data_IF_090572622962
#
_entry.id   IF_090572622962
#
_cell.length_a   1.000
_cell.length_b   1.000
_cell.length_c   1.000
_cell.angle_alpha   90.00
_cell.angle_beta   90.00
_cell.angle_gamma   90.00
#
_symmetry.space_group_name_H-M   'P 1'
#
loop_
_entity.id
_entity.type
_entity.pdbx_description
1 polymer ?
#
# COMPACT_ATOMS: atom_id res chain seq x y z
N UNK A 1 1.97 -9.55 -6.81
CA UNK A 1 2.42 -9.22 -5.92
C UNK A 1 2.39 -7.47 -6.07
N UNK A 2 2.03 -7.29 -4.46
CA UNK A 2 1.96 -5.73 -4.21
C UNK A 2 3.23 -5.19 -3.36
N UNK A 3 3.82 -4.22 -3.57
CA UNK A 3 4.74 -3.38 -2.40
C UNK A 3 4.02 -2.15 -2.12
N UNK A 4 4.32 -1.90 -0.56
CA UNK A 4 3.74 -1.19 -0.04
C UNK A 4 4.71 -0.24 0.81
N UNK A 5 5.09 1.04 0.39
CA UNK A 5 5.68 1.73 0.96
C UNK A 5 5.43 2.56 2.07
N UNK A 6 5.40 2.75 3.42
CA UNK A 6 4.91 3.87 4.50
C UNK A 6 5.71 5.13 4.72
N UNK A 7 7.08 4.88 4.65
CA UNK A 7 7.86 5.76 5.35
C UNK A 7 9.26 5.70 4.59
N UNK A 8 9.42 5.24 2.99
CA UNK A 8 10.67 5.21 2.29
C UNK A 8 10.87 6.67 1.41
N UNK A 9 11.30 6.67 0.50
CA UNK A 9 11.67 7.76 -0.31
C UNK A 9 10.23 7.99 -1.30
N UNK A 10 9.91 9.27 -1.73
CA UNK A 10 8.75 9.16 -2.39
C UNK A 10 9.32 8.55 -3.97
N UNK A 11 8.13 7.97 -4.98
CA UNK A 11 8.64 7.31 -6.14
C UNK A 11 8.36 8.43 -7.45
N UNK A 12 9.25 8.40 -8.30
CA UNK A 12 9.32 9.06 -9.30
C UNK A 12 8.49 8.32 -10.82
N UNK A 13 7.52 8.27 -11.11
CA UNK A 13 6.74 8.19 -12.19
C UNK A 13 7.29 7.85 -13.54
N UNK A 14 7.24 7.19 -14.57
CA UNK A 14 7.57 7.76 -15.70
C UNK A 14 6.23 7.68 -16.84
N UNK A 15 6.00 8.23 -17.22
CA UNK A 15 7.42 9.17 -17.94
C UNK A 15 7.57 10.18 -18.31
N UNK A 16 6.24 11.06 -17.33
CA UNK A 16 6.25 12.64 -16.90
C UNK A 16 7.16 13.16 -16.07
N UNK A 17 7.78 12.20 -14.97
CA UNK A 17 8.37 12.10 -14.41
C UNK A 17 7.80 13.07 -12.85
N UNK A 18 6.11 12.45 -12.52
CA UNK A 18 5.36 12.93 -11.04
C UNK A 18 6.25 11.72 -10.19
N UNK A 19 5.79 13.13 -9.26
CA UNK A 19 6.60 12.22 -7.57
C UNK A 19 5.40 12.11 -7.38
N UNK A 20 5.19 10.88 -6.90
CA UNK A 20 4.45 10.09 -5.81
C UNK A 20 4.92 9.94 -4.45
N UNK A 21 3.91 11.03 -3.21
CA UNK A 21 4.89 11.01 -1.74
C UNK A 21 4.41 9.46 -1.18
N UNK A 22 5.21 9.03 -0.64
CA UNK A 22 4.49 7.81 0.71
C UNK A 22 3.48 8.62 1.79
N UNK A 23 2.55 7.71 1.83
CA UNK A 23 2.70 6.43 1.30
C UNK A 23 1.79 6.21 -0.16
N UNK A 24 2.54 5.20 -0.49
CA UNK A 24 2.29 4.99 -1.85
C UNK A 24 2.49 3.31 -2.00
N UNK A 25 1.66 2.71 -3.29
CA UNK A 25 1.69 1.06 -3.49
C UNK A 25 2.06 1.16 -4.82
N UNK A 26 3.08 -0.21 -5.44
CA UNK A 26 3.52 -0.92 -6.51
C UNK A 26 2.77 -1.87 -6.56
N UNK A 27 1.67 -1.85 -7.72
CA UNK A 27 1.97 -3.11 -8.23
C UNK A 27 2.28 -3.73 -9.25
N UNK A 28 2.85 -4.69 -9.08
CA UNK A 28 3.62 -5.75 -10.06
C UNK A 28 2.63 -6.52 -10.68
N UNK A 29 2.24 -5.83 -11.96
CA UNK A 29 1.44 -6.71 -13.03
C UNK A 29 1.57 -5.49 -14.47
N UNK A 30 1.70 -6.30 -15.55
CA UNK A 30 1.76 -5.19 -16.83
C UNK A 30 1.26 -4.16 -16.85
N UNK A 31 0.35 -4.22 -16.11
CA UNK A 31 -0.58 -3.02 -16.38
C UNK A 31 0.29 -1.94 -15.38
N UNK A 32 0.76 -2.24 -14.79
CA UNK A 32 1.27 -0.68 -13.70
C UNK A 32 3.00 -1.11 -13.85
N UNK A 33 3.31 -1.54 -15.05
CA UNK A 33 4.93 -2.01 -15.35
C UNK A 33 5.83 -2.31 -14.60
N UNK A 34 4.96 -3.59 -14.06
CA UNK A 34 5.61 -4.67 -13.16
C UNK A 34 6.12 -3.45 -11.64
N UNK A 35 5.52 -2.72 -11.29
CA UNK A 35 5.85 -1.99 -10.19
C UNK A 35 7.12 -0.81 -10.92
N UNK A 36 6.75 -0.55 -12.05
CA UNK A 36 7.24 0.73 -11.77
C UNK A 36 6.81 2.02 -12.13
N UNK A 37 5.31 1.69 -11.90
CA UNK A 37 4.75 2.94 -11.39
C UNK A 37 4.42 3.04 -9.63
N UNK A 38 4.22 4.18 -9.10
CA UNK A 38 3.79 4.30 -7.84
C UNK A 38 2.07 4.79 -7.65
N UNK A 39 1.25 4.47 -6.34
CA UNK A 39 -0.02 5.17 -6.38
C UNK A 39 -0.37 5.71 -5.32
N UNK A 40 -0.31 6.65 -5.32
CA UNK A 40 -1.02 7.12 -4.14
C UNK A 40 -1.54 6.24 -3.34
N UNK A 41 -1.68 6.08 -1.75
CA UNK A 41 -2.38 5.07 -1.31
C UNK A 41 -3.74 5.62 -0.89
N UNK A 42 -4.33 7.42 -1.17
CA UNK A 42 -5.23 7.55 -1.03
C UNK A 42 -6.01 7.95 -2.20
N UNK A 43 -5.56 7.58 -3.31
CA UNK A 43 -5.86 7.23 -4.77
C UNK A 43 -6.51 5.37 -4.66
N UNK A 44 -6.23 4.82 -3.90
CA UNK A 44 -6.22 3.79 -3.92
C UNK A 44 -8.05 2.90 -3.88
N UNK A 45 -8.97 2.90 -4.88
CA UNK A 45 -10.23 2.78 -5.03
C UNK A 45 -10.39 0.86 -4.97
N UNK A 46 -9.61 0.36 -5.42
CA UNK A 46 -9.74 -1.03 -5.45
C UNK A 46 -10.16 -2.05 -4.28
N UNK A 47 -11.10 -2.56 -4.48
CA UNK A 47 -11.24 -2.70 -2.66
C UNK A 47 -10.67 -4.47 -2.88
N UNK A 48 -10.29 -4.95 -2.98
CA UNK A 48 -10.03 -6.47 -3.32
C UNK A 48 -7.86 -6.07 -2.70
N UNK A 49 -7.66 -4.91 -3.21
CA UNK A 49 -6.47 -4.65 -2.90
C UNK A 49 -6.17 -4.24 -1.68
N UNK A 50 -7.24 -3.63 -1.17
CA UNK A 50 -7.28 -2.37 -0.14
C UNK A 50 -7.61 -4.23 1.31
N UNK A 51 -8.58 -4.70 0.80
CA UNK A 51 -8.44 -5.81 1.79
C UNK A 51 -7.13 -6.48 2.06
N UNK A 52 -7.04 -7.57 0.61
CA UNK A 52 -5.34 -7.96 0.89
C UNK A 52 -4.12 -7.61 1.11
N UNK A 53 -3.98 -6.48 1.39
CA UNK A 53 -3.25 -5.30 2.26
C UNK A 53 -3.41 -5.88 3.75
N UNK A 54 -4.82 -5.04 4.02
CA UNK A 54 -5.44 -5.27 5.40
C UNK A 54 -5.04 -6.82 6.16
N UNK A 55 -5.64 -7.83 5.44
CA UNK A 55 -5.13 -9.10 5.93
C UNK A 55 -3.52 -9.54 5.96
N UNK A 56 -3.01 -8.82 5.09
CA UNK A 56 -1.11 -9.41 4.95
C UNK A 56 -1.00 -8.52 6.83
N UNK A 57 -1.69 -7.38 6.69
CA UNK A 57 -0.89 -6.30 7.98
C UNK A 57 -1.45 -7.50 9.40
N UNK A 58 -2.88 -7.86 9.25
CA UNK A 58 -3.21 -8.31 10.41
C UNK A 58 -2.39 -9.60 10.51
N UNK A 59 -2.41 -10.81 10.07
CA UNK A 59 -0.81 -11.67 9.44
C UNK A 59 0.55 -11.41 10.08
N UNK A 60 0.88 -10.14 9.70
CA UNK A 60 2.05 -10.02 10.04
C UNK A 60 2.16 -9.48 11.64
N UNK A 61 1.42 -8.55 11.61
CA UNK A 61 1.10 -8.59 13.19
C UNK A 61 1.07 -9.35 14.45
N UNK A 62 0.13 -10.58 14.08
CA UNK A 62 -0.21 -11.96 14.24
C UNK A 62 1.50 -12.25 14.82
N UNK A 63 1.87 -12.29 13.58
CA UNK A 63 3.57 -13.20 13.71
C UNK A 63 4.11 -12.68 14.84
N UNK A 64 4.22 -11.59 14.52
CA UNK A 64 5.29 -10.77 15.45
C UNK A 64 4.88 -10.49 16.85
N UNK A 65 4.25 -11.60 17.38
CA UNK A 65 3.54 -12.00 18.80
C UNK A 65 3.16 -10.61 19.57
N UNK A 66 2.89 -9.42 18.28
CA UNK A 66 2.02 -8.38 19.65
C UNK A 66 0.42 -8.70 19.60
N UNK A 67 0.39 -8.22 20.85
CA UNK A 67 -1.10 -8.46 21.59
C UNK A 67 -2.22 -7.52 20.63
N UNK A 68 -3.14 -8.12 20.21
CA UNK A 68 -4.10 -7.19 19.30
C UNK A 68 -5.20 -6.99 19.90
N UNK A 69 -5.71 -7.52 21.42
CA UNK A 69 -6.61 -6.58 22.27
C UNK A 69 -6.74 -5.52 22.69
N UNK A 70 -6.12 -4.69 22.15
CA UNK A 70 -5.89 -2.95 22.80
C UNK A 70 -5.70 -2.50 20.98
N UNK A 71 -5.53 -3.21 19.80
CA UNK A 71 -4.78 -2.61 18.93
C UNK A 71 -6.15 -2.29 17.99
N UNK A 72 -6.58 -1.00 17.32
CA UNK A 72 -7.57 -0.58 16.28
C UNK A 72 -6.88 -0.80 14.95
N UNK A 73 -7.60 -1.57 13.90
CA UNK A 73 -7.64 -1.00 12.64
C UNK A 73 -8.43 -0.14 12.07
N UNK A 74 -8.05 0.75 11.39
CA UNK A 74 -9.44 1.86 11.11
C UNK A 74 -9.00 2.04 9.54
N UNK A 75 -9.30 1.53 8.49
CA UNK A 75 -9.58 1.86 7.42
C UNK A 75 -9.91 3.42 6.62
N UNK A 76 -9.10 4.36 6.88
CA UNK A 76 -8.79 5.94 7.45
C UNK A 76 -8.83 6.18 5.31
N UNK A 77 -9.43 5.28 4.16
CA UNK A 77 -9.61 5.44 3.15
C UNK A 77 -10.37 6.34 2.13
N UNK A 78 -11.54 6.19 2.91
CA UNK A 78 -12.65 7.49 2.34
C UNK A 78 -12.97 8.38 3.60
N UNK A 79 -12.61 9.72 3.14
CA UNK A 79 -12.73 10.81 3.93
C UNK A 79 -13.28 11.76 2.61
#
# INVERSE_FOLDING_TARGET
>A
MVRFDVNGSDHINPPNKERIPTPHLHIFTEKYKNGGIAIPLSELVDTQIIKDISEALEFFVGFSNINMDDVIIEPNLFS
#
